data_IF_715465739821
#
_entry.id   IF_715465739821
#
_cell.length_a   1.000
_cell.length_b   1.000
_cell.length_c   1.000
_cell.angle_alpha   90.00
_cell.angle_beta   90.00
_cell.angle_gamma   90.00
#
_symmetry.space_group_name_H-M   'P 1'
#
loop_
_entity.id
_entity.type
_entity.pdbx_description
1 polymer ?
#
# COMPACT_ATOMS: atom_id res chain seq x y z
N UNK A 1 0.23 -4.49 48.38
CA UNK A 1 -0.15 -4.56 46.64
C UNK A 1 0.00 -3.10 46.04
N UNK A 2 0.02 -3.45 44.48
CA UNK A 2 -0.02 -2.51 43.65
C UNK A 2 0.66 -0.95 43.33
N UNK A 3 2.10 -1.05 43.24
CA UNK A 3 2.65 -0.15 43.03
C UNK A 3 3.88 -0.42 41.78
N UNK A 4 3.64 -1.23 40.71
CA UNK A 4 4.38 -1.93 40.07
C UNK A 4 4.05 -1.99 38.48
N UNK A 5 3.12 -1.15 38.06
CA UNK A 5 2.37 -1.15 36.60
C UNK A 5 2.87 -0.28 35.65
N UNK A 6 3.64 0.65 36.41
CA UNK A 6 4.32 2.02 35.02
C UNK A 6 5.49 1.76 34.68
N UNK A 7 6.25 0.69 35.02
CA UNK A 7 7.38 0.54 34.38
C UNK A 7 7.64 -0.50 33.12
N UNK A 8 6.58 -1.05 33.04
CA UNK A 8 6.43 -2.18 31.83
C UNK A 8 6.18 -0.98 30.35
N UNK A 9 5.40 -0.39 30.83
CA UNK A 9 4.93 0.77 29.65
C UNK A 9 6.17 1.29 28.65
N UNK A 10 7.35 1.39 29.40
CA UNK A 10 8.59 2.45 28.63
C UNK A 10 9.50 1.21 28.21
N UNK A 11 9.20 0.31 28.49
CA UNK A 11 10.87 -1.01 28.30
C UNK A 11 9.78 -1.41 26.96
N UNK A 12 8.66 -1.12 26.28
CA UNK A 12 8.32 -1.72 24.89
C UNK A 12 8.14 -0.37 23.57
N UNK A 13 9.26 0.77 24.65
CA UNK A 13 9.44 1.77 23.62
C UNK A 13 11.11 1.89 22.72
N UNK A 14 11.44 0.55 23.27
CA UNK A 14 13.06 0.58 22.56
C UNK A 14 13.06 -0.47 21.77
N UNK A 15 12.30 -0.82 20.90
CA UNK A 15 12.76 -1.91 19.57
C UNK A 15 13.00 -0.49 18.62
N UNK A 16 14.01 -0.57 18.74
CA UNK A 16 15.05 0.23 17.21
C UNK A 16 14.33 0.00 16.03
N UNK A 17 13.17 -0.57 15.53
CA UNK A 17 12.77 -0.61 13.81
C UNK A 17 13.86 0.41 13.58
N UNK A 18 14.84 0.19 13.23
CA UNK A 18 15.79 0.07 11.83
C UNK A 18 14.74 0.98 10.74
N UNK A 19 14.37 2.09 10.76
CA UNK A 19 14.02 2.48 8.87
C UNK A 19 14.96 2.08 8.23
N UNK A 20 15.40 1.54 7.00
CA UNK A 20 15.87 1.28 6.31
C UNK A 20 16.48 2.91 5.46
N UNK A 21 17.39 3.04 5.60
CA UNK A 21 17.59 4.61 5.03
C UNK A 21 17.67 4.01 3.21
N UNK A 22 17.28 3.68 2.78
CA UNK A 22 16.97 4.06 1.23
C UNK A 22 18.55 4.97 0.82
N UNK A 23 19.37 4.31 0.82
CA UNK A 23 20.73 4.87 0.47
C UNK A 23 20.38 5.21 -1.21
N UNK A 24 20.13 6.43 -1.90
CA UNK A 24 20.42 6.68 -3.10
C UNK A 24 21.30 6.26 -3.66
N UNK A 25 21.47 4.61 -4.13
CA UNK A 25 22.22 3.71 -5.23
C UNK A 25 21.91 4.34 -7.07
N UNK A 26 22.97 4.79 -7.57
CA UNK A 26 23.19 5.32 -8.50
C UNK A 26 22.38 4.33 -9.94
N UNK A 27 21.19 4.30 -9.90
CA UNK A 27 20.98 3.96 -11.16
C UNK A 27 21.84 4.31 -12.29
N UNK A 28 22.85 3.68 -13.23
CA UNK A 28 23.63 3.69 -14.72
C UNK A 28 22.16 4.18 -15.76
N UNK A 29 22.48 5.61 -16.12
CA UNK A 29 22.10 6.12 -17.39
C UNK A 29 22.22 4.85 -18.17
N UNK A 30 21.00 4.64 -19.28
CA UNK A 30 21.29 4.79 -20.51
C UNK A 30 20.26 4.00 -21.62
N UNK A 31 19.25 5.72 -22.23
CA UNK A 31 18.89 5.36 -23.76
C UNK A 31 17.41 4.99 -23.82
N UNK A 32 16.56 5.61 -23.91
CA UNK A 32 15.15 5.53 -24.70
C UNK A 32 14.41 6.91 -25.13
N UNK A 33 14.13 7.78 -26.37
CA UNK A 33 14.08 8.20 -26.87
C UNK A 33 12.48 8.41 -27.25
N UNK A 34 11.71 8.69 -26.56
CA UNK A 34 10.00 8.68 -27.17
C UNK A 34 9.39 10.25 -27.12
N UNK A 35 9.27 10.55 -28.36
CA UNK A 35 8.41 12.09 -28.45
C UNK A 35 7.05 11.32 -28.66
N UNK A 36 6.34 11.37 -27.68
CA UNK A 36 4.62 11.22 -27.78
C UNK A 36 3.91 12.79 -27.48
N UNK A 37 3.38 13.29 -27.97
CA UNK A 37 2.34 14.31 -28.52
C UNK A 37 1.11 13.57 -28.27
N UNK A 38 0.09 13.73 -27.01
CA UNK A 38 -1.16 13.03 -26.98
C UNK A 38 -2.30 14.07 -27.13
N UNK A 39 -2.54 13.97 -28.49
CA UNK A 39 -4.44 14.35 -28.72
C UNK A 39 -4.85 13.42 -28.64
N UNK A 40 -6.20 13.03 -27.86
CA UNK A 40 -6.91 11.74 -27.25
C UNK A 40 -7.81 11.39 -28.31
N UNK A 41 -7.95 9.67 -28.68
CA UNK A 41 -9.56 9.85 -28.38
C UNK A 41 -9.12 7.97 -28.64
N UNK A 42 -9.54 7.05 -27.77
CA UNK A 42 -9.98 5.60 -27.94
C UNK A 42 -9.14 4.64 -27.91
N UNK A 43 -10.01 3.63 -26.59
CA UNK A 43 -9.51 2.47 -26.49
C UNK A 43 -7.87 2.03 -25.77
N UNK A 44 -7.48 2.10 -24.87
CA UNK A 44 -6.16 1.77 -24.34
C UNK A 44 -6.39 0.46 -24.51
N UNK A 45 -6.05 -0.59 -25.49
CA UNK A 45 -5.10 -1.34 -25.27
C UNK A 45 -3.25 -0.49 -25.02
N UNK A 46 -2.94 -0.12 -24.15
CA UNK A 46 -1.94 0.41 -23.76
C UNK A 46 -1.00 0.03 -23.00
N UNK A 47 0.07 -0.51 -23.87
CA UNK A 47 1.81 -0.92 -23.00
C UNK A 47 2.41 0.41 -22.97
N UNK A 48 1.62 1.04 -22.41
CA UNK A 48 1.96 2.63 -21.89
C UNK A 48 3.21 2.82 -20.49
N UNK A 49 4.04 2.74 -20.78
CA UNK A 49 5.22 3.74 -20.09
C UNK A 49 4.81 5.00 -20.26
N UNK A 50 4.40 5.74 -19.14
CA UNK A 50 3.84 6.70 -19.48
C UNK A 50 5.54 7.87 -18.56
N UNK A 51 6.23 8.34 -18.88
CA UNK A 51 7.27 9.35 -18.65
C UNK A 51 6.75 10.43 -19.13
N UNK A 52 6.73 11.01 -17.57
CA UNK A 52 6.55 12.63 -17.88
C UNK A 52 6.28 13.12 -15.79
N UNK A 53 7.24 13.20 -15.17
CA UNK A 53 7.06 13.76 -14.08
C UNK A 53 6.72 13.27 -12.58
N UNK A 54 7.40 12.26 -12.28
CA UNK A 54 7.51 11.29 -11.23
C UNK A 54 6.40 10.40 -11.37
N UNK A 55 6.63 8.93 -12.32
CA UNK A 55 5.70 8.67 -12.92
C UNK A 55 4.71 7.69 -11.20
N UNK A 56 3.87 8.22 -11.08
CA UNK A 56 2.93 7.67 -10.37
C UNK A 56 2.31 6.53 -10.86
N UNK A 57 2.60 5.29 -10.82
CA UNK A 57 1.93 4.10 -11.32
C UNK A 57 1.14 3.50 -10.37
N UNK A 58 -0.05 3.28 -11.13
CA UNK A 58 -1.49 2.80 -10.22
C UNK A 58 -1.01 1.25 -9.74
N UNK A 59 -1.29 0.98 -8.73
CA UNK A 59 -1.23 -0.63 -7.89
C UNK A 59 -2.43 -1.20 -7.50
N UNK A 60 -2.77 -2.50 -7.41
CA UNK A 60 -3.62 -2.70 -6.88
C UNK A 60 -3.25 -4.50 -6.20
N UNK A 61 -3.55 -4.65 -4.92
CA UNK A 61 -3.05 -5.39 -4.15
C UNK A 61 -4.22 -6.30 -3.09
N UNK A 62 -4.09 -7.44 -2.64
CA UNK A 62 -5.09 -8.11 -1.40
C UNK A 62 -4.05 -8.79 -1.26
N UNK A 63 -4.33 -8.79 0.57
CA UNK A 63 -3.35 -9.29 1.35
C UNK A 63 -3.43 -9.37 2.42
N UNK A 64 -3.68 -10.44 3.93
CA UNK A 64 -3.55 -9.68 5.32
C UNK A 64 -2.90 -8.55 5.84
N UNK A 65 -3.66 -7.80 6.77
CA UNK A 65 -2.23 -7.04 7.39
C UNK A 65 -1.71 -7.59 8.64
N UNK A 66 -0.62 -7.24 8.39
CA UNK A 66 0.77 -7.62 9.37
C UNK A 66 0.83 -6.45 10.49
N UNK A 67 1.16 -5.49 10.31
CA UNK A 67 0.80 -4.41 11.13
C UNK A 67 -0.04 -3.57 10.63
N UNK A 68 -0.06 -2.25 11.89
CA UNK A 68 -0.82 -0.87 11.74
C UNK A 68 0.06 -0.02 12.92
N UNK A 69 0.78 1.27 12.37
CA UNK A 69 1.39 2.30 12.94
C UNK A 69 0.19 3.64 12.58
N UNK A 70 -0.39 4.08 13.55
CA UNK A 70 -1.56 4.70 13.95
C UNK A 70 -1.05 6.35 13.53
N UNK A 71 0.37 6.52 14.19
CA UNK A 71 1.10 7.59 14.33
C UNK A 71 1.16 8.20 13.40
N UNK A 72 2.29 7.46 12.35
CA UNK A 72 2.57 7.44 10.85
C UNK A 72 1.66 6.80 9.54
N UNK A 73 0.50 6.92 10.37
CA UNK A 73 -0.91 6.60 9.23
C UNK A 73 -0.49 5.66 8.36
N UNK A 74 0.27 4.32 9.04
CA UNK A 74 0.15 3.12 7.53
C UNK A 74 -0.26 2.22 7.83
N UNK A 75 0.08 1.08 6.80
CA UNK A 75 -0.80 0.00 7.08
C UNK A 75 0.35 -1.29 6.02
N UNK A 76 0.49 -2.34 7.24
CA UNK A 76 1.87 -2.87 6.25
C UNK A 76 0.74 -3.90 6.02
N UNK A 77 0.94 -4.46 4.87
CA UNK A 77 0.16 -5.87 4.39
C UNK A 77 1.03 -7.05 3.37
N UNK A 78 0.67 -7.75 3.59
CA UNK A 78 1.54 -9.60 3.14
C UNK A 78 0.93 -9.73 1.89
N UNK A 79 1.80 -9.25 1.03
CA UNK A 79 0.71 -9.29 -0.63
C UNK A 79 0.44 -10.95 -0.59
N UNK A 80 -0.63 -11.08 -0.70
CA UNK A 80 -0.98 -12.38 -1.44
C UNK A 80 -1.42 -12.13 -2.95
N UNK A 81 -2.06 -11.26 -3.46
CA UNK A 81 -2.07 -10.87 -4.68
C UNK A 81 -2.26 -9.45 -4.83
N UNK A 82 -1.69 -9.29 -6.71
CA UNK A 82 -1.50 -7.93 -7.09
C UNK A 82 -1.51 -8.02 -8.65
N UNK A 83 -1.45 -6.58 -8.89
CA UNK A 83 -1.31 -6.15 -10.26
C UNK A 83 0.15 -6.17 -10.49
N UNK A 84 1.06 -6.41 -11.59
CA UNK A 84 2.32 -6.57 -11.92
C UNK A 84 3.25 -5.39 -11.54
N UNK A 85 2.49 -4.61 -10.74
CA UNK A 85 3.49 -3.55 -9.97
C UNK A 85 3.78 -4.86 -8.58
N UNK A 86 2.61 -5.02 -8.01
CA UNK A 86 2.86 -5.94 -6.42
C UNK A 86 3.17 -7.36 -6.84
N UNK A 87 3.27 -7.87 -7.99
CA UNK A 87 3.64 -9.37 -8.32
C UNK A 87 4.79 -9.44 -7.56
N UNK A 88 6.14 -8.89 -8.07
CA UNK A 88 7.13 -9.22 -7.35
C UNK A 88 7.24 -9.16 -6.13
N UNK A 89 6.55 -8.87 -5.19
CA UNK A 89 6.24 -9.16 -3.67
C UNK A 89 5.65 -9.41 -3.28
N UNK A 90 4.56 -10.60 -3.88
CA UNK A 90 3.88 -12.01 -3.35
C UNK A 90 4.40 -12.48 -2.03
N UNK A 91 4.25 -12.30 -1.08
CA UNK A 91 4.56 -13.46 -0.02
C UNK A 91 5.70 -12.22 0.41
N UNK A 92 5.64 -10.88 0.82
CA UNK A 92 6.45 -10.07 1.27
C UNK A 92 5.51 -9.09 2.13
N UNK A 93 6.06 -8.36 2.97
CA UNK A 93 5.48 -7.56 2.92
C UNK A 93 5.49 -5.91 2.87
N UNK A 94 4.72 -5.13 2.40
CA UNK A 94 4.62 -3.85 1.73
C UNK A 94 3.99 -2.78 2.45
N UNK A 95 4.62 -1.86 2.90
CA UNK A 95 3.82 -0.56 3.68
C UNK A 95 3.41 0.40 3.28
N UNK A 96 1.66 0.35 3.41
CA UNK A 96 0.95 1.36 2.16
C UNK A 96 0.64 2.77 3.35
N UNK A 97 1.02 3.89 2.70
CA UNK A 97 0.99 5.17 3.37
C UNK A 97 -0.30 5.40 3.04
N UNK A 98 -1.05 5.98 4.01
CA UNK A 98 -2.82 6.68 4.00
C UNK A 98 -2.56 8.18 4.60
N UNK A 99 -3.52 8.85 3.55
CA UNK A 99 -3.65 10.19 3.86
C UNK A 99 -5.33 10.44 4.33
N UNK A 100 -5.51 11.60 4.58
CA UNK A 100 -7.03 11.95 5.09
C UNK A 100 -7.93 12.01 4.00
N UNK A 101 -7.27 11.59 2.48
CA UNK A 101 -8.18 11.38 1.66
C UNK A 101 -8.27 9.90 1.05
N UNK A 102 -7.42 8.98 1.50
CA UNK A 102 -7.98 7.79 1.49
C UNK A 102 -8.86 7.32 2.18
N UNK A 103 -9.82 6.77 1.07
CA UNK A 103 -10.83 6.05 1.60
C UNK A 103 -10.85 4.14 2.16
N UNK A 104 -11.55 4.41 3.29
CA UNK A 104 -11.69 2.83 3.99
C UNK A 104 -12.74 2.26 3.99
N UNK A 105 -12.93 1.17 3.35
CA UNK A 105 -14.61 0.23 3.47
C UNK A 105 -14.48 -0.80 3.33
N UNK A 106 -15.31 -1.09 4.14
CA UNK A 106 -15.62 -3.02 4.50
C UNK A 106 -16.24 -3.39 4.01
N UNK A 107 -16.12 -4.89 3.34
CA UNK A 107 -16.85 -5.72 2.54
C UNK A 107 -17.50 -6.58 3.20
N UNK A 108 -19.02 -6.18 3.73
CA UNK A 108 -20.06 -7.39 4.63
C UNK A 108 -20.00 -8.54 3.66
N UNK A 109 -20.31 -9.83 4.96
CA UNK A 109 -20.40 -11.11 4.60
C UNK A 109 -21.57 -11.37 3.14
N UNK A 110 -22.87 -10.00 3.22
CA UNK A 110 -24.10 -9.80 2.47
C UNK A 110 -23.31 -9.19 1.00
N UNK A 111 -22.24 -8.89 0.66
CA UNK A 111 -21.73 -8.65 -0.67
C UNK A 111 -21.78 -6.90 -0.53
N UNK A 112 -22.49 -6.09 0.19
CA UNK A 112 -22.60 -4.84 0.35
C UNK A 112 -21.33 -3.90 1.30
N UNK A 113 -20.85 -2.90 0.91
CA UNK A 113 -19.60 -1.90 1.09
C UNK A 113 -20.37 -1.26 2.29
N UNK A 114 -19.27 -0.75 3.07
CA UNK A 114 -20.14 0.14 4.39
C UNK A 114 -18.30 1.03 4.12
N UNK A 115 -18.93 2.45 4.45
CA UNK A 115 -17.49 3.26 4.77
C UNK A 115 -17.13 2.72 5.75
N UNK A 116 -15.57 2.81 6.38
CA UNK A 116 -15.45 2.50 8.15
C UNK A 116 -13.87 3.88 7.63
N UNK A 117 -13.63 3.49 9.18
CA UNK A 117 -12.64 4.91 9.18
C UNK A 117 -11.09 4.00 9.31
N UNK A 118 -10.10 4.28 9.58
CA UNK A 118 -8.59 3.77 9.80
C UNK A 118 -8.64 2.96 11.04
N UNK A 119 -9.27 3.50 11.98
CA UNK A 119 -9.18 2.65 13.56
C UNK A 119 -10.10 1.82 13.32
N UNK A 120 -10.65 1.33 12.64
CA UNK A 120 -11.42 -0.23 12.50
C UNK A 120 -10.93 -1.29 11.76
N UNK A 121 -9.34 -0.66 10.88
CA UNK A 121 -8.30 -1.99 10.74
C UNK A 121 -7.92 -2.57 11.87
N UNK A 122 -7.73 -3.84 11.69
CA UNK A 122 -6.73 -4.73 12.73
C UNK A 122 -6.44 -5.33 11.57
N UNK A 123 -5.23 -5.69 12.13
CA UNK A 123 -4.06 -6.78 12.02
C UNK A 123 -4.70 -8.19 11.82
N UNK A 124 -4.17 -9.24 10.92
CA UNK A 124 -5.02 -10.11 10.08
C UNK A 124 -6.37 -9.86 9.78
N UNK A 125 -7.10 -8.96 9.17
CA UNK A 125 -7.82 -8.44 8.30
C UNK A 125 -7.29 -8.48 6.39
N UNK A 126 -8.08 -9.42 6.13
CA UNK A 126 -8.04 -9.74 4.65
C UNK A 126 -7.90 -8.36 3.91
N UNK A 127 -7.42 -7.54 3.27
CA UNK A 127 -7.12 -6.58 2.79
C UNK A 127 -7.45 -5.98 1.13
N UNK A 128 -7.94 -4.98 0.14
CA UNK A 128 -7.75 -5.24 -0.78
C UNK A 128 -7.65 -3.36 -1.08
N UNK A 129 -6.02 -3.10 -1.44
CA UNK A 129 -5.69 -1.88 -1.71
C UNK A 129 -5.45 -1.56 -3.05
N UNK A 130 -6.11 -0.25 -3.33
CA UNK A 130 -5.95 0.84 -4.69
C UNK A 130 -5.39 1.93 -4.43
N UNK A 131 -3.85 2.43 -5.06
CA UNK A 131 -3.45 3.56 -4.87
C UNK A 131 -2.26 3.99 -5.74
N UNK A 132 -1.28 4.67 -5.72
CA UNK A 132 -0.31 4.77 -6.38
C UNK A 132 1.16 4.54 -6.20
N UNK A 133 1.98 4.12 -7.08
CA UNK A 133 3.53 3.59 -6.55
C UNK A 133 4.45 4.68 -6.82
N UNK A 134 4.49 5.93 -6.49
CA UNK A 134 6.20 6.58 -7.13
C UNK A 134 6.61 6.94 -5.84
N UNK A 135 8.35 7.01 -6.54
CA UNK A 135 9.38 7.30 -6.11
C UNK A 135 9.46 5.88 -4.47
N UNK A 136 9.58 5.09 -5.21
CA UNK A 136 8.89 3.93 -4.06
C UNK A 136 7.99 4.19 -3.09
N UNK A 137 7.02 4.69 -2.46
CA UNK A 137 6.42 4.67 -1.71
C UNK A 137 4.39 4.59 -2.27
N UNK A 138 4.64 3.77 -1.47
CA UNK A 138 2.95 3.20 -1.60
C UNK A 138 2.24 4.05 -1.33
N UNK A 139 1.36 4.62 -1.53
CA UNK A 139 0.06 5.97 -1.30
C UNK A 139 -1.52 5.35 -1.73
N UNK A 140 -2.37 5.05 -0.54
CA UNK A 140 -3.11 4.22 -0.78
C UNK A 140 -4.20 5.44 -0.88
N UNK A 141 -5.41 5.05 -2.08
CA UNK A 141 -6.42 6.32 -2.10
C UNK A 141 -7.85 5.39 -1.62
N UNK A 142 -7.81 4.03 -1.72
CA UNK A 142 -8.57 2.98 -1.09
C UNK A 142 -8.16 1.85 -0.29
N UNK A 143 -8.65 1.05 0.28
CA UNK A 143 -8.48 0.26 1.81
C UNK A 143 -10.00 -0.29 1.94
N UNK A 144 -9.91 -1.55 1.41
CA UNK A 144 -11.42 -2.26 1.54
C UNK A 144 -10.79 -3.30 2.63
N UNK A 145 -11.06 -3.38 3.79
CA UNK A 145 -11.32 -4.97 4.83
C UNK A 145 -12.09 -5.81 4.37
N UNK A 146 -12.17 -7.06 4.54
CA UNK A 146 -13.07 -7.98 4.50
C UNK A 146 -13.27 -8.49 2.95
N UNK A 147 -11.66 -8.49 2.06
CA UNK A 147 -11.73 -8.73 0.99
C UNK A 147 -11.21 -10.27 0.62
N UNK A 148 -11.89 -10.65 -0.49
CA UNK A 148 -11.49 -12.27 -0.60
C UNK A 148 -10.28 -11.95 -1.63
N UNK A 149 -9.47 -13.09 -0.88
CA UNK A 149 -7.95 -13.22 -1.38
C UNK A 149 -7.92 -13.83 -2.57
N UNK A 150 -9.00 -13.36 -3.63
CA UNK A 150 -8.76 -14.12 -4.99
C UNK A 150 -8.18 -13.45 -5.99
N UNK A 151 -7.08 -14.34 -6.29
CA UNK A 151 -6.38 -13.13 -7.30
C UNK A 151 -7.32 -13.21 -8.54
N UNK A 152 -7.74 -12.44 -8.71
CA UNK A 152 -8.85 -11.74 -9.88
C UNK A 152 -7.86 -11.48 -11.16
N UNK A 153 -7.81 -12.57 -12.64
CA UNK A 153 -6.73 -11.96 -13.88
C UNK A 153 -7.09 -10.79 -14.27
#
# INVERSE_FOLDING_TARGET
>A
MKKITVISLVVIMLALSAIPAFAKGNQPATLGMGIGICTGTGTSIGDGTQNGFGVRSPYALSGPISAIDTEARTVTVTIACGNRLAQPFIGQEVTLQTTDTTRFLLRNSDGSVTPITFNDLAVGQNVSSHGTLGDGVWTAIRVTSGALLNCQP
#
